data_IF_064485616446
#
_entry.id   IF_064485616446
#
_cell.length_a   1.000
_cell.length_b   1.000
_cell.length_c   1.000
_cell.angle_alpha   90.00
_cell.angle_beta   90.00
_cell.angle_gamma   90.00
#
_symmetry.space_group_name_H-M   'P 1'
#
loop_
_entity.id
_entity.type
_entity.pdbx_description
1 polymer ?
#
# COMPACT_ATOMS: atom_id res chain seq x y z
N UNK A 1 2.04 26.58 -45.47
CA UNK A 1 3.49 26.13 -45.83
C UNK A 1 4.10 25.55 -44.19
N UNK A 2 4.17 24.06 -44.08
CA UNK A 2 4.58 23.49 -42.64
C UNK A 2 6.37 23.70 -42.61
N UNK A 3 6.41 23.79 -41.77
CA UNK A 3 8.62 23.83 -41.24
C UNK A 3 9.19 22.63 -42.20
N UNK A 4 10.28 23.33 -43.07
CA UNK A 4 10.81 22.24 -44.06
C UNK A 4 10.93 20.67 -43.02
N UNK A 5 10.84 19.97 -43.45
CA UNK A 5 11.54 18.45 -42.90
C UNK A 5 12.85 18.77 -42.09
N UNK A 6 13.28 18.84 -41.28
CA UNK A 6 14.58 18.72 -40.78
C UNK A 6 15.29 17.13 -40.47
N UNK A 7 16.74 17.18 -41.09
CA UNK A 7 17.20 16.02 -40.87
C UNK A 7 17.16 15.48 -39.72
N UNK A 8 16.60 14.08 -39.76
CA UNK A 8 16.59 13.25 -38.40
C UNK A 8 17.45 13.48 -36.88
N UNK A 9 18.44 14.44 -37.81
CA UNK A 9 19.57 14.05 -36.46
C UNK A 9 19.14 15.42 -35.78
N UNK A 10 18.67 16.49 -36.54
CA UNK A 10 18.49 17.47 -35.81
C UNK A 10 16.93 17.59 -35.65
N UNK A 11 15.95 16.54 -35.71
CA UNK A 11 15.09 16.85 -34.72
C UNK A 11 14.88 17.13 -33.42
N UNK A 12 13.96 17.55 -32.93
CA UNK A 12 13.72 18.03 -31.24
C UNK A 12 13.81 16.50 -30.27
N UNK A 13 12.85 15.76 -31.23
CA UNK A 13 12.48 14.33 -30.12
C UNK A 13 13.99 13.57 -30.06
N UNK A 14 15.12 13.22 -31.28
CA UNK A 14 15.85 12.68 -31.25
C UNK A 14 16.98 13.61 -30.35
N UNK A 15 17.07 15.05 -30.57
CA UNK A 15 17.92 15.72 -29.29
C UNK A 15 17.80 15.66 -28.17
N UNK A 16 16.26 15.24 -27.69
CA UNK A 16 15.81 14.99 -26.62
C UNK A 16 16.06 13.48 -25.92
N UNK A 17 16.19 12.71 -27.06
CA UNK A 17 16.26 11.40 -26.06
C UNK A 17 17.83 11.20 -26.04
N UNK A 18 18.25 11.59 -27.33
CA UNK A 18 19.84 11.67 -26.73
C UNK A 18 20.71 12.16 -25.22
N UNK A 19 19.78 13.45 -25.21
CA UNK A 19 20.38 13.88 -23.80
C UNK A 19 19.47 13.17 -22.53
N UNK A 20 18.12 12.01 -22.70
CA UNK A 20 17.80 11.68 -22.21
C UNK A 20 18.71 10.22 -21.36
N UNK A 21 19.16 9.83 -22.68
CA UNK A 21 20.47 8.71 -22.89
C UNK A 21 21.69 9.10 -21.87
N UNK A 22 22.72 10.02 -22.22
CA UNK A 22 23.59 10.78 -21.93
C UNK A 22 22.85 11.20 -20.09
N UNK A 23 22.13 11.57 -20.01
CA UNK A 23 21.97 11.95 -18.90
C UNK A 23 21.80 10.68 -17.92
N UNK A 24 21.11 9.42 -18.31
CA UNK A 24 21.28 7.79 -17.68
C UNK A 24 22.41 7.23 -17.39
N UNK A 25 23.41 7.60 -18.75
CA UNK A 25 24.74 6.68 -18.36
C UNK A 25 25.41 7.65 -17.77
N UNK A 26 25.36 9.03 -17.64
CA UNK A 26 25.71 9.95 -16.27
C UNK A 26 25.52 9.76 -14.82
N UNK A 27 24.27 9.26 -15.03
CA UNK A 27 23.78 8.35 -13.62
C UNK A 27 24.41 7.08 -13.09
N UNK A 28 24.15 6.21 -14.09
CA UNK A 28 24.74 4.65 -13.85
C UNK A 28 26.58 4.75 -13.74
N UNK A 29 26.75 5.51 -13.99
CA UNK A 29 28.03 6.06 -13.53
C UNK A 29 28.55 6.83 -12.30
N UNK A 30 27.60 7.49 -11.70
CA UNK A 30 27.65 7.75 -10.34
C UNK A 30 27.43 6.59 -10.07
N UNK A 31 26.70 5.78 -9.97
CA UNK A 31 26.15 4.63 -8.82
C UNK A 31 27.43 3.86 -8.37
N UNK A 32 28.98 4.44 -8.34
CA UNK A 32 29.69 3.87 -7.76
C UNK A 32 30.04 4.56 -6.47
N UNK A 33 29.78 5.74 -6.27
CA UNK A 33 29.94 6.28 -5.29
C UNK A 33 28.92 7.53 -4.35
N UNK A 34 27.94 6.30 -3.50
CA UNK A 34 27.10 7.24 -2.77
C UNK A 34 27.99 8.46 -1.78
N UNK A 35 27.31 9.09 -1.82
CA UNK A 35 28.21 10.41 -0.97
C UNK A 35 27.70 10.43 0.75
N UNK A 36 29.15 9.65 1.13
CA UNK A 36 28.76 9.10 2.47
C UNK A 36 28.24 10.33 3.53
N UNK A 37 27.07 10.81 3.13
CA UNK A 37 26.49 11.64 3.96
C UNK A 37 26.06 11.31 4.93
N UNK A 38 26.88 11.08 6.43
CA UNK A 38 26.61 10.58 7.89
C UNK A 38 25.16 10.81 8.21
N UNK A 39 23.96 10.41 7.58
CA UNK A 39 22.66 10.81 7.97
C UNK A 39 22.34 10.67 9.34
N UNK A 40 21.96 11.70 9.83
CA UNK A 40 21.60 11.85 11.26
C UNK A 40 20.75 10.26 11.94
N UNK A 41 20.69 10.38 13.12
CA UNK A 41 20.47 8.85 13.83
C UNK A 41 18.95 8.48 13.55
N UNK A 42 18.92 7.85 12.52
CA UNK A 42 17.32 7.40 12.29
C UNK A 42 16.72 7.03 13.63
N UNK A 43 15.66 8.02 13.97
CA UNK A 43 14.98 7.67 15.09
C UNK A 43 13.63 6.77 14.43
N UNK A 44 14.12 6.05 15.00
CA UNK A 44 12.77 4.98 14.69
C UNK A 44 11.95 4.73 16.10
N UNK A 45 10.73 4.85 15.71
CA UNK A 45 9.58 4.81 16.45
C UNK A 45 9.86 3.30 17.43
N UNK A 46 10.00 3.46 18.62
CA UNK A 46 10.38 2.13 19.31
C UNK A 46 9.29 1.60 19.99
N UNK A 47 7.53 2.21 19.72
CA UNK A 47 6.66 1.28 19.99
C UNK A 47 6.06 0.33 18.87
N UNK A 48 6.32 1.15 17.49
CA UNK A 48 6.07 0.59 16.53
C UNK A 48 7.28 0.16 15.39
N UNK A 49 8.15 -0.33 15.53
CA UNK A 49 9.32 -0.35 14.50
C UNK A 49 8.49 -0.71 12.94
N UNK A 50 7.94 -1.38 13.09
CA UNK A 50 7.20 -1.38 11.47
C UNK A 50 6.92 -0.11 10.94
N UNK A 51 6.57 0.74 11.68
CA UNK A 51 6.03 2.30 11.01
C UNK A 51 7.39 2.60 10.33
N UNK A 52 7.14 3.45 9.67
CA UNK A 52 7.93 4.11 8.62
C UNK A 52 7.58 5.65 8.48
N UNK A 53 8.28 6.24 8.35
CA UNK A 53 8.49 7.65 7.69
C UNK A 53 8.17 7.75 6.29
N UNK A 54 6.87 8.26 6.12
CA UNK A 54 6.11 8.49 4.56
C UNK A 54 6.16 9.60 4.32
N UNK A 55 6.61 10.00 2.82
CA UNK A 55 6.23 11.35 2.00
C UNK A 55 4.56 11.57 1.77
N UNK A 56 4.47 12.51 2.07
CA UNK A 56 3.08 13.54 1.96
C UNK A 56 3.14 14.55 0.94
N UNK A 57 2.23 15.05 0.58
CA UNK A 57 1.94 16.32 0.39
C UNK A 57 1.78 17.51 0.67
N UNK A 58 1.97 17.41 2.18
CA UNK A 58 2.49 18.27 3.33
C UNK A 58 3.35 18.10 4.42
N UNK A 59 4.30 17.28 3.98
CA UNK A 59 5.71 16.71 4.83
C UNK A 59 5.71 15.23 4.68
N UNK A 60 6.25 14.82 5.86
CA UNK A 60 6.22 13.39 6.32
C UNK A 60 5.50 13.26 7.57
N UNK A 61 4.72 11.87 6.94
CA UNK A 61 4.33 11.47 8.13
C UNK A 61 4.75 10.23 8.84
N UNK A 62 4.87 9.37 10.13
CA UNK A 62 5.28 8.36 10.53
C UNK A 62 4.19 7.44 10.47
N UNK A 63 3.69 6.72 9.59
CA UNK A 63 2.67 5.31 9.81
C UNK A 63 2.92 4.38 8.61
N UNK A 64 1.26 3.92 8.24
CA UNK A 64 1.46 3.55 7.07
C UNK A 64 0.09 3.74 6.22
N UNK A 65 0.23 3.50 5.06
CA UNK A 65 -0.97 3.82 3.94
C UNK A 65 -2.52 2.43 3.91
N UNK A 66 -3.20 2.97 4.44
CA UNK A 66 -4.16 2.06 4.84
C UNK A 66 -5.16 2.55 3.59
N UNK A 67 -6.35 1.29 3.11
CA UNK A 67 -7.05 1.80 1.61
C UNK A 67 -8.17 0.41 2.75
N UNK A 68 -9.70 0.64 1.64
CA UNK A 68 -10.60 0.23 2.12
C UNK A 68 -11.57 0.27 1.31
N UNK A 69 -11.84 -0.77 0.71
CA UNK A 69 -12.67 -1.80 -0.03
C UNK A 69 -14.64 -1.07 0.09
N UNK A 70 -15.18 -0.85 -0.05
CA UNK A 70 -16.60 -0.33 0.52
C UNK A 70 -17.58 -0.42 -0.24
N UNK A 71 -19.19 -1.93 0.27
CA UNK A 71 -19.81 -1.67 -0.91
C UNK A 71 -20.82 -0.35 -0.91
N UNK A 72 -21.88 -0.19 -2.04
CA UNK A 72 -22.82 0.47 -1.86
C UNK A 72 -23.15 0.46 -0.75
N UNK A 73 -23.36 -0.58 -0.55
CA UNK A 73 -24.85 -0.67 0.97
C UNK A 73 -23.58 -0.38 2.52
N UNK A 74 -22.65 0.28 1.92
CA UNK A 74 -21.67 0.69 3.12
C UNK A 74 -21.06 -0.74 3.86
N UNK A 75 -20.64 -1.46 3.47
CA UNK A 75 -20.22 -3.11 4.27
C UNK A 75 -18.96 -2.65 3.77
N UNK A 76 -18.06 -3.32 4.76
CA UNK A 76 -16.80 -2.90 4.44
C UNK A 76 -16.33 -4.68 4.10
N UNK A 77 -15.88 -4.31 2.36
CA UNK A 77 -15.73 -5.84 1.93
C UNK A 77 -14.42 -6.13 2.22
N UNK A 78 -13.11 -5.36 2.22
CA UNK A 78 -11.61 -5.06 2.72
C UNK A 78 -11.10 -4.44 2.70
N UNK A 79 -9.78 -4.48 3.55
CA UNK A 79 -8.91 -3.80 4.39
C UNK A 79 -7.34 -4.10 3.89
N UNK A 80 -6.81 -3.20 3.33
CA UNK A 80 -5.06 -3.13 3.59
C UNK A 80 -4.41 -2.10 3.79
N UNK A 81 -3.31 -2.49 4.66
CA UNK A 81 -2.19 -1.56 5.53
C UNK A 81 -0.91 -1.52 4.99
N UNK A 82 -0.57 -0.67 4.20
CA UNK A 82 1.32 -1.36 3.09
C UNK A 82 2.18 0.37 3.82
N UNK A 83 3.36 -0.14 3.21
CA UNK A 83 4.15 0.96 3.53
C UNK A 83 4.46 2.17 2.33
N UNK A 84 3.53 1.50 1.48
CA UNK A 84 4.09 2.44 0.23
C UNK A 84 3.21 3.76 -0.39
N UNK A 85 3.98 5.02 -0.09
CA UNK A 85 3.49 6.36 -0.67
C UNK A 85 2.12 6.37 -1.57
N UNK A 86 2.28 5.69 -2.57
CA UNK A 86 1.45 5.61 -3.52
C UNK A 86 -0.07 4.16 -3.48
N UNK A 87 -0.66 4.75 -3.67
CA UNK A 87 -1.93 3.44 -4.04
C UNK A 87 -2.46 2.72 -4.81
N UNK A 88 -1.39 3.36 -6.31
CA UNK A 88 -1.66 2.90 -7.54
C UNK A 88 -1.26 1.21 -7.60
N UNK A 89 -0.13 0.63 -6.88
CA UNK A 89 -0.42 -0.55 -7.03
C UNK A 89 -1.72 -1.74 -6.20
N UNK A 90 -2.11 -0.70 -5.14
CA UNK A 90 -3.05 -1.59 -4.29
C UNK A 90 -3.83 -2.19 -5.21
N UNK A 91 -4.43 -1.29 -5.97
CA UNK A 91 -5.47 -1.24 -7.12
C UNK A 91 -6.35 -2.90 -7.18
N UNK A 92 -5.45 -3.56 -7.84
CA UNK A 92 -5.63 -5.25 -8.46
C UNK A 92 -5.97 -5.91 -7.16
N UNK A 93 -4.49 -5.84 -6.24
CA UNK A 93 -4.90 -6.19 -4.66
C UNK A 93 -6.01 -6.21 -3.89
N UNK A 94 -6.59 -4.84 -4.21
CA UNK A 94 -7.82 -4.64 -3.63
C UNK A 94 -9.05 -4.98 -4.02
N UNK A 95 -9.03 -5.21 -5.11
CA UNK A 95 -10.00 -5.50 -5.99
C UNK A 95 -10.58 -7.29 -5.95
N UNK A 96 -9.46 -7.87 -5.90
CA UNK A 96 -9.20 -9.46 -5.60
C UNK A 96 -10.02 -9.80 -4.03
N UNK A 97 -8.98 -8.57 -3.24
CA UNK A 97 -9.70 -9.12 -2.26
C UNK A 97 -11.05 -8.79 -1.71
N UNK A 98 -11.36 -7.70 -2.43
CA UNK A 98 -12.84 -7.14 -2.21
C UNK A 98 -13.91 -8.11 -2.80
N UNK A 99 -13.40 -8.65 -4.20
CA UNK A 99 -14.11 -10.10 -4.83
C UNK A 99 -14.43 -11.59 -3.77
N UNK A 100 -13.22 -11.58 -3.24
CA UNK A 100 -12.96 -12.88 -2.59
C UNK A 100 -13.33 -12.99 -1.11
N UNK A 101 -13.78 -11.68 -0.39
CA UNK A 101 -14.21 -11.86 0.97
C UNK A 101 -15.87 -12.23 0.79
N UNK A 102 -16.74 -11.85 -0.09
CA UNK A 102 -18.22 -12.40 0.03
C UNK A 102 -18.22 -13.18 -0.14
N UNK A 103 -17.38 -14.49 -1.48
CA UNK A 103 -17.50 -16.08 -1.74
C UNK A 103 -16.97 -16.78 -0.30
N UNK A 104 -16.33 -16.31 0.36
CA UNK A 104 -16.08 -16.62 1.59
C UNK A 104 -16.86 -16.88 2.70
N UNK A 105 -17.78 -15.61 2.80
CA UNK A 105 -18.36 -15.53 3.84
C UNK A 105 -19.82 -16.12 3.72
N UNK A 106 -19.90 -16.62 2.35
CA UNK A 106 -21.15 -17.01 1.79
C UNK A 106 -21.01 -18.59 1.73
N UNK A 107 -19.46 -19.14 1.96
CA UNK A 107 -19.49 -20.91 2.04
C UNK A 107 -18.94 -20.68 3.47
N UNK A 108 -19.04 -19.95 4.68
CA UNK A 108 -18.93 -19.85 5.74
C UNK A 108 -20.51 -21.14 6.65
N UNK A 109 -20.00 -21.58 7.07
CA UNK A 109 -21.36 -22.89 7.68
C UNK A 109 -22.06 -21.53 8.50
N UNK A 110 -23.50 -21.45 8.32
CA UNK A 110 -24.80 -20.80 8.87
C UNK A 110 -24.18 -20.79 10.52
N UNK A 111 -23.67 -19.85 11.28
CA UNK A 111 -23.78 -20.05 12.60
C UNK A 111 -24.96 -20.50 13.21
N UNK A 112 -25.08 -22.26 13.65
CA UNK A 112 -26.12 -22.70 14.19
C UNK A 112 -27.41 -22.12 15.16
N UNK A 113 -27.15 -20.83 15.38
CA UNK A 113 -27.99 -20.02 16.32
C UNK A 113 -28.82 -18.62 16.30
N UNK A 114 -29.57 -19.50 14.94
CA UNK A 114 -31.18 -18.56 13.86
C UNK A 114 -32.42 -19.11 14.86
N UNK A 115 -32.31 -19.77 16.31
CA UNK A 115 -33.42 -19.91 16.57
C UNK A 115 -33.87 -19.33 17.83
N UNK A 116 -35.07 -18.58 17.68
CA UNK A 116 -35.83 -17.95 18.84
C UNK A 116 -35.81 -18.49 19.97
N UNK A 117 -34.92 -17.76 20.97
CA UNK A 117 -35.41 -18.23 22.87
C UNK A 117 -34.30 -19.64 22.98
N UNK A 118 -33.46 -19.69 23.66
CA UNK A 118 -33.29 -20.14 25.15
C UNK A 118 -31.85 -19.65 25.43
N UNK A 119 -31.76 -19.46 26.88
CA UNK A 119 -30.43 -19.46 27.73
C UNK A 119 -29.10 -19.80 26.95
N UNK A 120 -28.45 -19.09 27.39
CA UNK A 120 -26.45 -19.02 27.62
C UNK A 120 -26.54 -20.11 28.55
N UNK A 121 -25.70 -20.45 28.60
CA UNK A 121 -25.16 -21.28 30.08
C UNK A 121 -23.85 -20.57 30.69
N UNK A 122 -24.08 -20.43 31.35
CA UNK A 122 -23.41 -19.53 32.63
C UNK A 122 -22.26 -21.16 32.83
N UNK A 123 -21.31 -20.50 33.05
CA UNK A 123 -20.02 -21.55 33.30
C UNK A 123 -19.82 -21.78 35.16
N UNK A 124 -20.19 -22.88 35.70
CA UNK A 124 -20.63 -23.35 36.96
C UNK A 124 -18.91 -23.60 37.92
N UNK A 125 -19.31 -21.84 38.78
CA UNK A 125 -18.06 -21.65 39.39
C UNK A 125 -18.08 -23.26 40.58
N UNK A 126 -17.23 -24.06 40.45
CA UNK A 126 -16.71 -25.58 41.19
C UNK A 126 -16.12 -24.26 42.82
N UNK A 127 -16.70 -24.01 44.05
CA UNK A 127 -16.00 -24.05 44.74
C UNK A 127 -15.81 -24.72 45.73
N UNK A 128 -14.42 -25.02 45.48
CA UNK A 128 -13.56 -26.09 46.43
C UNK A 128 -13.75 -25.66 47.77
N UNK A 129 -14.31 -26.32 48.44
CA UNK A 129 -13.89 -25.87 50.12
C UNK A 129 -13.36 -27.16 50.77
N UNK A 130 -12.37 -26.59 51.32
CA UNK A 130 -11.95 -27.67 52.64
C UNK A 130 -10.98 -28.56 52.40
#
# INVERSE_FOLDING_TARGET
MGAPPVPTEEHSRIIRARRVVAAAQAAAARDGQAPTRSLPKAIANTTDPESRVMPTRRGFVQGYNAQVAVTADHVIAAVNVNQQPNDMPSFVPMMTAATDAPRASMQAPAHPNTRSGSSWPMPATAATRT
#
